data_IF_878259816694
#
_entry.id   IF_878259816694
#
_cell.length_a   1.000
_cell.length_b   1.000
_cell.length_c   1.000
_cell.angle_alpha   90.00
_cell.angle_beta   90.00
_cell.angle_gamma   90.00
#
_symmetry.space_group_name_H-M   'P 1'
#
loop_
_entity.id
_entity.type
_entity.pdbx_description
1 polymer ?
#
# COMPACT_ATOMS: atom_id res chain seq x y z
N UNK A 1 16.27 14.50 3.02
CA UNK A 1 14.51 13.92 3.25
C UNK A 1 14.25 13.50 2.34
N UNK A 2 14.66 13.52 0.79
CA UNK A 2 14.53 12.65 -0.23
C UNK A 2 15.35 11.66 -0.89
N UNK A 3 16.92 11.80 -0.55
CA UNK A 3 17.34 10.10 -0.60
C UNK A 3 17.00 9.06 0.17
N UNK A 4 17.18 9.58 1.62
CA UNK A 4 16.86 8.23 2.30
C UNK A 4 15.62 7.73 2.28
N UNK A 5 14.42 8.63 1.60
CA UNK A 5 13.10 8.23 1.73
C UNK A 5 13.40 6.80 -0.10
N UNK A 6 13.89 7.51 -0.99
CA UNK A 6 14.33 6.50 -1.55
C UNK A 6 15.01 5.29 -1.45
N UNK A 7 16.23 5.50 -1.10
CA UNK A 7 17.16 4.39 -0.21
C UNK A 7 16.04 3.12 0.66
N UNK A 8 15.56 4.34 1.29
CA UNK A 8 14.48 2.87 2.32
C UNK A 8 13.29 2.47 1.73
N UNK A 9 12.69 3.04 0.53
CA UNK A 9 11.95 2.02 -0.63
C UNK A 9 12.90 1.21 -0.92
N UNK A 10 13.47 1.65 -1.79
CA UNK A 10 15.02 0.74 -2.53
C UNK A 10 15.56 -0.64 -1.67
N UNK A 11 15.46 -0.72 -0.56
CA UNK A 11 16.46 -1.48 0.65
C UNK A 11 15.29 -2.29 1.00
N UNK A 12 14.49 -1.72 0.87
CA UNK A 12 12.70 -2.73 1.26
C UNK A 12 12.70 -3.40 0.44
N UNK A 13 12.73 -2.67 -1.01
CA UNK A 13 12.04 -3.21 -2.29
C UNK A 13 13.40 -4.28 -2.70
N UNK A 14 14.69 -4.31 -1.76
CA UNK A 14 16.33 -4.89 -2.30
C UNK A 14 15.78 -6.72 -1.11
N UNK A 15 15.27 -6.44 -0.38
CA UNK A 15 15.59 -7.52 1.28
C UNK A 15 14.30 -8.72 1.44
N UNK A 16 13.71 -8.87 -0.09
CA UNK A 16 12.98 -9.93 0.24
C UNK A 16 13.00 -10.96 -1.17
N UNK A 17 12.41 -12.30 -0.54
CA UNK A 17 13.45 -13.17 -1.85
C UNK A 17 11.79 -13.52 -2.41
N UNK A 18 10.85 -12.61 -2.78
CA UNK A 18 9.55 -13.05 -3.52
C UNK A 18 8.95 -12.11 -4.49
N UNK A 19 8.64 -12.78 -5.17
CA UNK A 19 7.89 -12.30 -6.63
C UNK A 19 8.10 -11.10 -7.44
N UNK A 20 7.06 -10.37 -6.08
CA UNK A 20 7.23 -9.15 -6.43
C UNK A 20 8.36 -8.29 -6.69
N UNK A 21 9.24 -8.46 -6.02
CA UNK A 21 10.42 -7.53 -5.96
C UNK A 21 11.55 -6.80 -7.01
N UNK A 22 11.69 -8.63 -7.77
CA UNK A 22 12.49 -8.13 -9.03
C UNK A 22 12.59 -6.61 -10.02
N UNK A 23 11.33 -6.09 -9.69
CA UNK A 23 10.95 -5.44 -10.73
C UNK A 23 10.34 -4.35 -10.68
N UNK A 24 10.99 -3.45 -9.07
CA UNK A 24 10.96 -1.82 -9.10
C UNK A 24 11.82 -1.35 -8.45
N UNK A 25 11.94 -0.06 -8.84
CA UNK A 25 13.03 0.86 -8.31
C UNK A 25 12.78 2.13 -7.93
N UNK A 26 12.34 2.86 -6.67
CA UNK A 26 12.04 4.49 -6.43
C UNK A 26 13.34 5.11 -7.13
N UNK A 27 13.07 5.82 -8.18
CA UNK A 27 14.84 6.73 -8.65
C UNK A 27 14.84 8.04 -7.94
N UNK A 28 13.13 8.65 -7.80
CA UNK A 28 13.06 9.62 -7.34
C UNK A 28 11.84 9.77 -6.18
N UNK A 29 12.13 10.35 -4.57
CA UNK A 29 10.76 10.84 -4.37
C UNK A 29 10.86 12.53 -4.47
N UNK A 30 9.60 13.80 -4.35
CA UNK A 30 10.58 15.02 -4.54
C UNK A 30 8.72 15.65 -3.30
N UNK A 31 9.35 16.20 -3.06
CA UNK A 31 8.60 17.08 -1.99
C UNK A 31 8.13 18.24 -2.62
N UNK A 32 7.43 18.14 -3.47
CA UNK A 32 7.20 19.27 -4.15
C UNK A 32 5.64 20.18 -2.91
N UNK A 33 6.00 21.54 -2.51
CA UNK A 33 5.20 22.54 -2.58
C UNK A 33 4.52 22.35 -3.56
N UNK A 34 3.18 22.01 -4.10
CA UNK A 34 2.19 23.22 -5.09
C UNK A 34 1.86 24.29 -4.24
N UNK A 35 2.10 25.26 -4.85
CA UNK A 35 1.32 26.73 -4.61
C UNK A 35 -0.22 26.59 -4.91
N UNK A 36 -0.87 25.96 -3.98
CA UNK A 36 -2.05 25.58 -3.71
C UNK A 36 -2.88 26.65 -3.09
N UNK A 37 -3.51 27.51 -3.51
CA UNK A 37 -4.02 28.62 -2.81
C UNK A 37 -4.96 28.50 -1.62
N UNK A 38 -4.60 27.56 -0.90
CA UNK A 38 -5.10 26.97 0.45
C UNK A 38 -4.76 27.93 1.72
N UNK A 39 -5.24 28.42 2.44
CA UNK A 39 -4.98 29.34 3.87
C UNK A 39 -3.80 28.85 4.69
N UNK A 40 -3.16 28.13 4.45
CA UNK A 40 -2.19 27.54 4.83
C UNK A 40 -1.44 26.73 3.64
N UNK A 41 -0.35 27.26 3.70
CA UNK A 41 0.48 26.51 2.46
C UNK A 41 1.16 25.20 3.40
N UNK A 42 0.51 23.73 2.78
CA UNK A 42 0.68 22.89 3.55
C UNK A 42 1.51 22.15 2.08
N UNK A 43 2.48 22.03 2.40
CA UNK A 43 3.48 20.90 1.88
C UNK A 43 3.08 19.53 1.42
N UNK A 44 2.59 18.82 0.15
CA UNK A 44 2.36 17.47 0.29
C UNK A 44 3.17 16.73 -0.37
N UNK A 45 4.03 15.43 0.13
CA UNK A 45 4.80 14.93 -0.36
C UNK A 45 4.67 14.51 -1.71
N UNK A 46 5.27 14.38 -2.52
CA UNK A 46 4.79 13.67 -4.06
C UNK A 46 6.19 13.01 -4.17
N UNK A 47 5.97 11.62 -5.09
CA UNK A 47 6.77 10.12 -4.86
C UNK A 47 6.54 9.77 -5.73
N UNK A 48 7.63 9.41 -6.77
CA UNK A 48 7.75 8.78 -8.19
C UNK A 48 8.42 7.53 -7.88
N UNK A 49 7.76 6.79 -7.91
CA UNK A 49 7.80 5.24 -8.28
C UNK A 49 8.56 5.01 -10.04
N UNK A 50 9.51 4.36 -10.14
CA UNK A 50 9.51 3.81 -11.79
C UNK A 50 9.51 2.06 -11.19
N UNK A 51 9.18 1.50 -11.96
CA UNK A 51 9.19 -0.39 -12.24
C UNK A 51 10.25 -0.55 -12.73
N UNK A 52 11.57 -1.33 -12.53
CA UNK A 52 12.59 -1.55 -12.83
C UNK A 52 12.02 -2.57 -14.59
N UNK A 53 10.96 -3.14 -14.36
CA UNK A 53 10.43 -4.26 -15.38
C UNK A 53 9.10 -3.88 -15.47
N UNK A 54 8.65 -3.05 -16.89
CA UNK A 54 7.84 -2.18 -17.26
C UNK A 54 6.68 -3.64 -17.45
N UNK A 55 7.47 -4.52 -17.43
CA UNK A 55 6.21 -5.90 -17.98
C UNK A 55 5.41 -6.10 -16.89
N UNK A 56 6.38 -5.83 -15.52
CA UNK A 56 4.90 -6.61 -14.56
C UNK A 56 4.55 -5.04 -13.79
N UNK A 57 3.47 -4.58 -14.33
CA UNK A 57 2.86 -3.67 -13.20
C UNK A 57 2.67 -4.16 -12.35
N UNK A 58 3.45 -3.29 -11.20
CA UNK A 58 2.90 -3.66 -9.63
C UNK A 58 1.71 -2.35 -9.84
N UNK A 59 0.63 -2.19 -9.05
CA UNK A 59 -0.53 -1.55 -8.54
C UNK A 59 0.27 -0.80 -7.34
N UNK A 60 0.32 0.37 -7.07
CA UNK A 60 1.12 1.01 -6.30
C UNK A 60 -0.04 1.94 -6.01
N UNK A 61 -0.46 2.44 -4.40
CA UNK A 61 -1.41 3.30 -3.68
C UNK A 61 -0.47 3.88 -2.47
N UNK A 62 -0.77 4.86 -2.68
CA UNK A 62 0.47 5.29 -1.16
C UNK A 62 -1.06 6.95 -0.41
N UNK A 63 -1.32 6.64 0.71
CA UNK A 63 -1.53 7.80 1.51
C UNK A 63 -0.49 8.05 2.49
N UNK A 64 -1.19 9.64 2.91
CA UNK A 64 -0.73 10.51 3.70
C UNK A 64 -1.50 10.30 5.19
N UNK A 65 -0.64 9.21 6.46
CA UNK A 65 -0.97 9.12 7.31
C UNK A 65 -0.42 10.47 9.11
N UNK A 66 -1.93 11.22 9.10
CA UNK A 66 -1.39 12.68 9.87
C UNK A 66 -2.10 13.58 9.22
N UNK A 67 -1.96 14.52 9.94
CA UNK A 67 -2.51 15.81 9.35
C UNK A 67 -4.24 15.88 9.07
N UNK A 68 -4.69 15.09 9.21
CA UNK A 68 -6.62 15.05 9.80
C UNK A 68 -6.73 13.42 8.81
N UNK A 69 -5.55 13.31 7.95
CA UNK A 69 -5.90 11.56 7.12
C UNK A 69 -5.52 10.55 8.50
N UNK A 70 -6.19 9.26 8.19
CA UNK A 70 -6.41 8.44 9.42
C UNK A 70 -5.94 6.97 8.80
N UNK A 71 -5.93 5.80 9.38
CA UNK A 71 -5.82 4.66 8.72
C UNK A 71 -7.21 4.13 8.43
N UNK A 72 -7.99 4.42 8.69
CA UNK A 72 -9.10 4.60 8.24
C UNK A 72 -9.53 4.80 6.59
N UNK A 73 -8.31 5.73 6.21
CA UNK A 73 -8.94 6.11 4.93
C UNK A 73 -7.85 5.14 4.05
N UNK A 74 -6.55 4.75 4.39
CA UNK A 74 -5.90 3.60 4.38
C UNK A 74 -6.31 2.15 3.84
N UNK A 75 -6.91 2.04 5.20
CA UNK A 75 -7.97 0.64 4.80
C UNK A 75 -9.52 1.34 3.89
N UNK A 76 -9.38 1.91 3.77
CA UNK A 76 -10.57 2.01 2.75
C UNK A 76 -10.91 2.12 1.44
N UNK A 77 -12.12 2.73 0.75
CA UNK A 77 -12.50 3.11 -0.85
C UNK A 77 -11.46 2.94 -1.49
N UNK A 78 -11.15 4.41 -1.52
CA UNK A 78 -9.46 4.21 -2.05
C UNK A 78 -7.91 3.79 -2.22
N UNK A 79 -8.31 3.04 -0.99
CA UNK A 79 -7.00 2.37 -0.43
C UNK A 79 -7.26 0.68 -0.42
N UNK A 80 -6.86 0.11 0.21
CA UNK A 80 -6.88 -1.70 0.21
C UNK A 80 -7.85 -2.11 -0.23
N UNK A 81 -9.00 -1.37 0.51
CA UNK A 81 -10.40 -1.94 -0.67
C UNK A 81 -10.51 -1.96 -2.10
N UNK A 82 -9.83 -1.22 -2.81
CA UNK A 82 -9.73 -0.89 -4.17
C UNK A 82 -9.21 -2.00 -4.59
N UNK A 83 -7.77 -2.14 -4.00
CA UNK A 83 -7.46 -3.48 -4.64
C UNK A 83 -8.15 -5.21 -4.63
N UNK A 84 -9.26 -5.21 -3.17
CA UNK A 84 -9.95 -5.92 -2.95
C UNK A 84 -11.37 -6.43 -3.37
N UNK A 85 -11.39 -5.02 -4.26
CA UNK A 85 -12.19 -5.16 -5.40
C UNK A 85 -11.90 -5.04 -6.80
N UNK A 86 -10.85 -5.32 -6.62
CA UNK A 86 -10.43 -5.15 -8.16
C UNK A 86 -10.20 -3.73 -8.89
N UNK A 87 -10.52 -2.68 -8.60
CA UNK A 87 -10.56 -1.71 -9.15
C UNK A 87 -8.99 -0.98 -9.35
N UNK A 88 -7.97 -1.66 -8.41
CA UNK A 88 -6.90 -1.94 -8.81
C UNK A 88 -6.03 -2.96 -9.11
N UNK A 89 -5.45 -2.97 -10.17
CA UNK A 89 -4.59 -4.63 -10.36
C UNK A 89 -5.87 -5.21 -10.62
N UNK A 90 -6.90 -5.39 -11.22
CA UNK A 90 -7.96 -6.53 -11.79
C UNK A 90 -7.27 -7.99 -11.82
N UNK A 91 -6.21 -8.11 -12.69
CA UNK A 91 -5.58 -9.55 -12.92
C UNK A 91 -4.36 -9.62 -12.24
N UNK A 92 -3.89 -8.55 -11.04
CA UNK A 92 -2.68 -9.06 -10.69
C UNK A 92 -3.40 -9.94 -8.86
N UNK A 93 -1.99 -10.36 -9.28
CA UNK A 93 -2.08 -11.63 -7.71
C UNK A 93 -1.46 -10.83 -6.43
N UNK A 94 -0.66 -9.33 -6.68
CA UNK A 94 -0.01 -8.94 -5.74
C UNK A 94 -0.22 -7.04 -5.69
N UNK A 95 0.09 -6.56 -4.74
CA UNK A 95 -0.32 -4.75 -4.92
C UNK A 95 0.90 -4.57 -3.90
N UNK A 96 0.56 -3.07 -3.76
CA UNK A 96 1.62 -2.42 -2.55
C UNK A 96 0.70 -1.17 -1.67
N UNK A 97 0.60 -0.89 -0.95
CA UNK A 97 -0.38 -0.26 -0.05
C UNK A 97 1.02 0.94 1.00
N UNK A 98 1.52 2.29 0.34
CA UNK A 98 2.78 2.85 1.26
C UNK A 98 1.90 3.41 1.99
N UNK A 99 2.62 3.91 3.24
CA UNK A 99 1.85 4.55 4.08
C UNK A 99 3.12 5.67 5.18
N UNK A 100 3.03 6.80 3.97
CA UNK A 100 3.75 7.91 4.80
C UNK A 100 3.06 8.36 6.17
N UNK A 101 3.93 8.03 7.04
CA UNK A 101 3.40 8.74 8.56
C UNK A 101 4.16 9.90 8.84
N UNK A 102 3.37 10.96 9.65
CA UNK A 102 3.36 12.17 10.27
C UNK A 102 3.10 11.91 11.62
N UNK A 103 1.89 11.13 12.04
CA UNK A 103 1.50 10.92 13.22
C UNK A 103 2.02 10.04 14.17
N UNK A 104 2.62 9.71 14.01
CA UNK A 104 3.56 8.48 14.78
C UNK A 104 2.73 7.22 14.70
N UNK A 105 1.66 6.93 13.84
CA UNK A 105 0.76 5.68 13.45
C UNK A 105 2.30 4.68 13.44
N UNK A 106 2.29 3.32 14.05
CA UNK A 106 2.85 1.84 13.61
C UNK A 106 2.51 1.15 13.09
N UNK A 107 2.68 0.17 12.08
CA UNK A 107 1.92 -1.38 11.97
C UNK A 107 1.40 -1.95 12.70
N UNK A 108 2.29 -2.19 13.76
CA UNK A 108 1.93 -3.09 15.20
C UNK A 108 0.82 -2.63 15.69
N UNK A 109 0.60 -0.97 16.47
CA UNK A 109 -0.01 -0.33 16.91
C UNK A 109 -0.91 0.17 15.78
N UNK A 110 -1.28 0.49 14.54
CA UNK A 110 -2.33 0.91 13.81
C UNK A 110 -2.89 0.15 12.95
N UNK A 111 -1.86 -0.41 12.01
CA UNK A 111 -2.74 -1.11 11.32
C UNK A 111 -3.21 -2.58 11.48
N UNK A 112 -2.31 -3.49 12.08
CA UNK A 112 -2.45 -4.25 12.53
C UNK A 112 -3.93 -4.48 13.35
N UNK A 113 -4.38 -3.74 14.47
CA UNK A 113 -5.34 -3.86 15.12
C UNK A 113 -6.26 -3.47 14.49
N UNK A 114 -6.03 -2.80 13.40
CA UNK A 114 -7.27 -1.94 12.54
C UNK A 114 -7.57 -2.93 11.86
N UNK A 115 -6.92 -3.67 11.28
CA UNK A 115 -7.31 -5.03 10.44
C UNK A 115 -7.90 -6.32 11.24
N UNK A 116 -7.48 -6.61 12.45
CA UNK A 116 -8.22 -7.66 12.85
C UNK A 116 -9.67 -7.11 13.50
N UNK A 117 -9.76 -5.44 13.48
CA UNK A 117 -11.26 -5.01 13.89
C UNK A 117 -12.08 -5.44 12.81
N UNK A 118 -11.51 -5.59 11.51
CA UNK A 118 -11.81 -5.04 10.30
C UNK A 118 -12.44 -6.80 9.83
N UNK A 119 -12.01 -7.80 10.20
CA UNK A 119 -11.87 -8.80 9.80
C UNK A 119 -13.18 -9.61 11.10
N UNK A 120 -13.70 -9.19 12.30
CA UNK A 120 -14.43 -9.06 13.10
C UNK A 120 -15.71 -8.36 12.66
N UNK A 121 -15.64 -7.78 11.76
CA UNK A 121 -16.95 -7.04 11.43
C UNK A 121 -17.81 -7.73 10.75
N UNK A 122 -19.01 -7.92 10.63
CA UNK A 122 -19.88 -8.41 9.51
C UNK A 122 -20.07 -8.15 8.08
N UNK A 123 -18.87 -9.52 7.58
CA UNK A 123 -18.96 -9.35 6.28
C UNK A 123 -17.67 -9.32 5.85
N UNK A 124 -16.69 -8.77 6.64
CA UNK A 124 -15.33 -8.88 6.91
C UNK A 124 -15.32 -7.80 5.38
N UNK A 125 -15.30 -6.69 5.58
CA UNK A 125 -15.34 -5.30 4.44
C UNK A 125 -13.73 -5.86 2.93
N UNK A 126 -12.54 -6.35 3.86
CA UNK A 126 -11.39 -6.72 3.37
C UNK A 126 -11.40 -8.15 2.90
N UNK A 127 -12.05 -9.00 3.17
CA UNK A 127 -11.80 -10.18 3.04
C UNK A 127 -10.79 -11.15 3.43
N UNK A 128 -10.08 -10.55 4.43
CA UNK A 128 -8.52 -11.03 4.84
C UNK A 128 -8.95 -12.37 5.08
N UNK A 129 -7.75 -13.10 4.65
CA UNK A 129 -7.04 -14.74 4.72
C UNK A 129 -6.23 -14.82 6.29
N UNK A 130 -5.82 -13.88 5.70
CA UNK A 130 -4.09 -13.71 6.59
C UNK A 130 -2.96 -12.45 7.04
N UNK A 131 -2.75 -12.12 7.60
CA UNK A 131 -1.90 -11.49 7.94
C UNK A 131 -0.69 -11.50 8.48
N UNK A 132 0.98 -10.74 7.66
CA UNK A 132 2.20 -11.54 8.34
C UNK A 132 2.77 -10.80 9.61
N UNK A 133 3.83 -10.62 10.33
CA UNK A 133 4.29 -10.00 11.11
C UNK A 133 5.27 -8.71 10.72
N UNK A 134 5.00 -7.64 11.20
CA UNK A 134 5.24 -6.27 10.91
C UNK A 134 7.77 -6.85 11.23
N UNK A 135 8.16 -6.15 9.91
CA UNK A 135 9.09 -6.15 10.17
C UNK A 135 9.76 -5.01 11.20
N UNK A 136 11.31 -4.75 11.49
CA UNK A 136 12.14 -4.11 12.09
C UNK A 136 11.95 -2.84 10.65
N UNK A 137 11.76 -3.02 10.01
CA UNK A 137 12.13 -2.10 8.38
C UNK A 137 10.64 -1.38 8.00
N UNK A 138 10.16 -1.79 9.07
CA UNK A 138 8.44 -1.18 8.58
C UNK A 138 7.55 -1.80 7.28
N UNK A 139 7.69 -3.23 7.44
CA UNK A 139 7.26 -3.69 6.44
C UNK A 139 6.05 -4.85 7.03
N UNK A 140 4.60 -4.99 6.30
CA UNK A 140 4.03 -6.51 6.40
C UNK A 140 2.95 -7.11 5.51
N UNK A 141 3.04 -7.90 5.04
CA UNK A 141 2.04 -8.21 4.07
C UNK A 141 0.83 -8.96 4.58
N UNK A 142 -0.36 -9.18 3.67
CA UNK A 142 -1.79 -9.28 3.89
C UNK A 142 -2.34 -10.00 2.99
N UNK A 143 -3.18 -10.98 3.17
CA UNK A 143 -3.59 -11.79 2.16
C UNK A 143 -5.07 -11.80 2.21
N UNK A 144 -5.43 -11.46 1.35
CA UNK A 144 -6.92 -10.85 1.08
C UNK A 144 -7.67 -11.76 0.11
N UNK A 145 -8.78 -12.12 0.28
CA UNK A 145 -9.52 -13.06 -0.94
C UNK A 145 -10.71 -11.85 -1.97
N UNK A 146 -10.30 -12.11 -3.69
CA UNK A 146 -11.59 -11.39 -4.24
C UNK A 146 -12.74 -12.33 -4.84
N UNK A 147 -13.53 -12.19 -3.47
CA UNK A 147 -14.42 -13.56 -4.27
C UNK A 147 -15.52 -12.95 -4.99
N UNK A 148 -16.24 -13.76 -5.99
CA UNK A 148 -16.94 -13.09 -6.98
C UNK A 148 -16.59 -12.19 -8.22
N UNK A 149 -15.32 -12.05 -7.95
CA UNK A 149 -13.99 -11.50 -9.15
C UNK A 149 -14.04 -12.62 -10.19
N UNK A 150 -14.26 -12.61 -11.51
CA UNK A 150 -14.25 -13.26 -12.34
C UNK A 150 -13.15 -12.65 -13.83
N UNK A 151 -11.98 -13.50 -14.16
CA UNK A 151 -11.64 -13.06 -15.73
C UNK A 151 -12.57 -13.11 -16.80
N UNK A 152 -12.44 -11.99 -17.64
CA UNK A 152 -13.91 -12.16 -18.46
C UNK A 152 -13.76 -13.31 -19.53
N UNK A 153 -12.76 -13.81 -20.03
CA UNK A 153 -12.59 -14.30 -21.14
C UNK A 153 -12.85 -15.97 -20.46
N UNK A 154 -12.30 -15.94 -19.33
CA UNK A 154 -11.84 -17.56 -19.00
C UNK A 154 -13.14 -17.79 -17.86
N UNK A 155 -13.69 -17.09 -17.42
CA UNK A 155 -14.16 -17.10 -16.26
C UNK A 155 -13.94 -17.97 -14.72
N UNK A 156 -12.33 -17.85 -14.78
CA UNK A 156 -11.30 -18.52 -13.63
C UNK A 156 -11.81 -17.35 -12.54
N UNK A 157 -11.80 -17.67 -11.66
CA UNK A 157 -12.10 -17.06 -9.92
C UNK A 157 -10.42 -15.99 -9.98
N UNK A 158 -9.95 -14.98 -9.97
CA UNK A 158 -9.33 -14.21 -10.11
C UNK A 158 -8.47 -14.43 -8.58
N UNK A 159 -9.27 -14.96 -7.37
CA UNK A 159 -8.45 -15.56 -6.36
C UNK A 159 -7.81 -14.48 -5.40
N UNK A 160 -6.98 -14.90 -4.76
CA UNK A 160 -6.32 -14.19 -3.28
C UNK A 160 -5.31 -12.88 -4.55
N UNK A 161 -5.45 -11.83 -3.39
CA UNK A 161 -4.07 -10.71 -3.73
C UNK A 161 -3.50 -10.35 -2.25
N UNK A 162 -2.39 -10.95 -2.50
CA UNK A 162 -1.22 -10.11 -1.42
C UNK A 162 -0.61 -8.48 -1.45
N UNK A 163 -1.22 -7.91 -0.66
CA UNK A 163 -0.93 -6.36 -0.65
C UNK A 163 0.39 -6.22 0.24
N UNK A 164 1.40 -5.55 0.27
CA UNK A 164 2.37 -5.29 0.36
C UNK A 164 2.42 -4.18 1.13
N UNK A 165 2.23 -3.48 2.83
CA UNK A 165 2.30 -2.11 3.41
C UNK A 165 3.52 -2.24 4.16
N UNK A 166 4.05 -0.88 3.37
CA UNK A 166 5.21 -0.29 3.38
C UNK A 166 4.89 1.12 4.00
N UNK A 167 5.67 1.21 5.24
CA UNK A 167 5.39 2.82 6.46
C UNK A 167 7.01 3.40 5.81
N UNK A 168 6.64 4.49 5.41
CA UNK A 168 7.67 5.92 5.46
C UNK A 168 7.98 6.80 6.68
N UNK A 169 8.26 6.46 8.00
CA UNK A 169 8.14 7.15 9.44
C UNK A 169 8.90 8.34 8.59
N UNK A 170 7.77 9.74 8.77
CA UNK A 170 8.32 10.65 8.75
C UNK A 170 9.60 11.44 10.18
#
# INVERSE_FOLDING_TARGET
>A
MTTRLVLRVNNLLRRTDRTVRAKAIVNSARTTQTPCPSPAGRSSPTFSLNLRDPSAPLSVEAKLLGAGRTIGEYCGKDGMRAFVSGEYGWERREGMMLGYVRDGSTLGGTLLPRLETLKTKRGDPLHQRACGVPTLDGEVDSVHERSGLMVPETQIPLGEITLWHVWLVA
#
